data_IF_813063779103
#
_entry.id   IF_813063779103
#
_cell.length_a   1.000
_cell.length_b   1.000
_cell.length_c   1.000
_cell.angle_alpha   90.00
_cell.angle_beta   90.00
_cell.angle_gamma   90.00
#
_symmetry.space_group_name_H-M   'P 1'
#
loop_
_entity.id
_entity.type
_entity.pdbx_description
1 polymer ?
#
# COMPACT_ATOMS: atom_id res chain seq x y z
N UNK A 1 7.17 10.89 6.54
CA UNK A 1 7.55 12.03 8.05
C UNK A 1 7.77 13.28 7.01
N UNK A 2 8.99 13.54 7.77
CA UNK A 2 9.98 14.84 7.27
C UNK A 2 9.01 15.49 5.92
N UNK A 3 9.16 15.01 4.31
CA UNK A 3 8.41 15.57 3.62
C UNK A 3 6.77 16.49 4.13
N UNK A 4 5.87 15.52 4.77
CA UNK A 4 5.01 16.00 4.84
C UNK A 4 4.96 16.57 5.98
N UNK A 5 5.84 17.11 6.94
CA UNK A 5 5.60 18.82 7.93
C UNK A 5 6.46 19.43 7.01
N UNK A 6 7.39 19.45 6.43
CA UNK A 6 8.00 20.37 5.58
C UNK A 6 6.70 21.33 4.52
N UNK A 7 5.76 20.34 4.22
CA UNK A 7 4.64 20.55 3.35
C UNK A 7 3.68 20.93 3.66
N UNK A 8 3.17 20.73 4.85
CA UNK A 8 2.33 20.67 6.45
C UNK A 8 1.03 20.09 5.28
N UNK A 9 1.30 18.88 4.92
CA UNK A 9 0.47 17.99 4.28
C UNK A 9 0.56 16.12 4.93
N UNK A 10 -0.27 15.93 5.37
CA UNK A 10 -0.38 14.78 6.11
C UNK A 10 -0.98 13.72 5.30
N UNK A 11 -1.96 14.35 4.09
CA UNK A 11 -2.58 13.11 3.78
C UNK A 11 -1.40 12.42 1.93
N UNK A 12 -0.19 12.65 2.04
CA UNK A 12 0.89 12.26 1.52
C UNK A 12 0.45 10.67 2.19
N UNK A 13 0.84 10.86 3.60
CA UNK A 13 0.65 9.32 4.18
C UNK A 13 -0.36 8.19 2.70
N UNK A 14 -1.50 8.68 2.34
CA UNK A 14 -2.24 7.76 1.91
C UNK A 14 -1.39 7.62 0.45
N UNK A 15 -0.69 8.40 -0.30
CA UNK A 15 0.19 7.75 -1.52
C UNK A 15 1.15 7.31 -0.90
N UNK A 16 1.95 6.61 0.04
CA UNK A 16 2.73 5.45 0.56
C UNK A 16 2.53 4.48 1.10
N UNK A 17 1.46 4.31 0.79
CA UNK A 17 0.64 3.10 1.21
C UNK A 17 0.63 1.64 0.10
N UNK A 18 0.25 2.04 -1.29
CA UNK A 18 1.02 1.29 -2.01
C UNK A 18 2.05 1.09 -2.65
N UNK A 19 3.23 2.22 -2.68
CA UNK A 19 4.48 2.12 -2.55
C UNK A 19 4.65 0.98 -1.62
N UNK A 20 4.36 1.05 -0.39
CA UNK A 20 4.60 0.77 1.38
C UNK A 20 4.33 -1.17 0.95
N UNK A 21 3.59 -1.29 0.29
CA UNK A 21 3.48 -2.68 0.16
C UNK A 21 4.37 -3.31 -0.89
N UNK A 22 4.63 -2.78 -1.61
CA UNK A 22 5.48 -2.57 -3.07
C UNK A 22 6.72 -3.18 -1.77
N UNK A 23 7.16 -2.36 -1.45
CA UNK A 23 8.47 -2.59 -0.08
C UNK A 23 8.75 -3.73 0.47
N UNK A 24 7.45 -4.01 1.19
CA UNK A 24 7.02 -5.10 2.30
C UNK A 24 7.48 -6.03 1.16
N UNK A 25 6.70 -6.34 -0.24
CA UNK A 25 6.58 -7.63 -0.85
C UNK A 25 8.45 -7.63 -1.07
N UNK A 26 8.95 -6.78 -1.69
CA UNK A 26 10.25 -6.58 -2.11
C UNK A 26 11.29 -6.75 -1.35
N UNK A 27 11.06 -6.92 -0.08
CA UNK A 27 11.95 -7.31 1.48
C UNK A 27 11.48 -8.73 1.49
N UNK A 28 10.51 -9.18 1.98
CA UNK A 28 9.82 -10.64 1.78
C UNK A 28 10.55 -10.97 0.59
N UNK A 29 10.52 -11.19 -0.38
CA UNK A 29 10.72 -11.87 -1.47
C UNK A 29 12.26 -11.92 -1.36
N UNK A 30 13.84 -10.82 -1.02
CA UNK A 30 14.40 -10.89 -0.86
C UNK A 30 14.60 -11.17 0.49
N UNK A 31 13.98 -11.71 1.61
CA UNK A 31 14.59 -12.35 3.13
C UNK A 31 14.28 -13.79 2.62
N UNK A 32 13.30 -14.20 2.04
CA UNK A 32 12.75 -15.60 1.84
C UNK A 32 13.47 -16.14 0.92
N UNK A 33 14.75 -15.77 0.44
CA UNK A 33 15.65 -16.46 -0.76
C UNK A 33 16.24 -17.87 -0.49
N UNK A 34 16.41 -17.84 0.82
CA UNK A 34 17.29 -19.15 1.26
C UNK A 34 16.15 -20.28 1.78
N UNK A 35 15.12 -19.71 1.90
CA UNK A 35 13.86 -20.65 2.64
C UNK A 35 13.45 -21.67 1.82
N UNK A 36 13.01 -21.44 1.14
CA UNK A 36 13.12 -22.84 -0.36
C UNK A 36 11.75 -22.64 -0.58
N UNK A 37 10.96 -21.56 -0.71
CA UNK A 37 9.74 -21.10 -1.27
C UNK A 37 9.79 -21.20 -2.92
N UNK A 38 8.71 -21.84 -3.13
CA UNK A 38 8.19 -21.75 -4.51
C UNK A 38 8.48 -20.84 -5.31
N UNK A 39 9.71 -20.86 -6.39
CA UNK A 39 9.97 -19.17 -7.15
C UNK A 39 8.79 -18.70 -8.09
N UNK A 40 7.75 -19.63 -8.55
CA UNK A 40 6.95 -19.10 -9.72
C UNK A 40 6.08 -18.36 -8.58
N UNK A 41 5.10 -19.06 -7.60
CA UNK A 41 4.27 -18.26 -6.50
C UNK A 41 5.05 -16.87 -5.79
N UNK A 42 6.23 -16.98 -5.51
CA UNK A 42 6.95 -15.70 -5.09
C UNK A 42 7.17 -14.56 -6.02
N UNK A 43 7.18 -14.93 -7.54
CA UNK A 43 7.21 -14.03 -8.52
C UNK A 43 6.27 -13.21 -8.62
N UNK A 44 5.17 -14.77 -9.03
CA UNK A 44 3.70 -13.80 -9.70
C UNK A 44 3.14 -13.00 -7.74
N UNK A 45 3.58 -13.64 -6.85
CA UNK A 45 2.82 -12.32 -5.55
C UNK A 45 3.45 -10.83 -5.09
N UNK A 46 4.98 -11.02 -5.55
CA UNK A 46 5.80 -9.91 -5.77
C UNK A 46 5.05 -8.80 -6.86
N UNK A 47 5.13 -9.65 -8.70
CA UNK A 47 4.22 -9.06 -9.83
C UNK A 47 2.83 -8.51 -9.59
N UNK A 48 2.37 -9.20 -8.92
CA UNK A 48 0.88 -8.74 -8.41
C UNK A 48 0.83 -7.52 -7.43
N UNK A 49 1.65 -7.54 -6.18
CA UNK A 49 1.19 -6.56 -5.25
C UNK A 49 2.20 -5.46 -5.98
N UNK A 50 3.04 -5.58 -6.59
CA UNK A 50 3.91 -4.09 -7.37
C UNK A 50 2.52 -3.78 -8.34
N UNK A 51 2.37 -4.28 -9.49
CA UNK A 51 1.40 -3.87 -10.21
C UNK A 51 0.38 -2.82 -9.57
N UNK A 52 -0.36 -3.51 -8.46
CA UNK A 52 -1.38 -3.01 -8.08
C UNK A 52 -1.31 -2.07 -7.01
N UNK A 53 0.27 -2.15 -6.10
CA UNK A 53 0.84 -0.87 -5.11
C UNK A 53 0.90 0.29 -6.06
N UNK A 54 1.98 -0.03 -6.89
CA UNK A 54 2.26 1.64 -7.96
C UNK A 54 1.56 2.06 -8.34
N UNK A 55 0.15 1.34 -9.09
CA UNK A 55 -1.04 1.94 -9.38
C UNK A 55 -1.81 2.77 -8.54
N UNK A 56 -2.15 1.75 -7.50
CA UNK A 56 -2.92 2.94 -6.09
C UNK A 56 -2.00 3.92 -5.88
N UNK A 57 -0.54 3.92 -5.69
CA UNK A 57 0.68 5.33 -5.49
C UNK A 57 0.12 5.99 -6.47
N UNK A 58 0.42 6.05 -7.43
CA UNK A 58 0.37 6.75 -8.76
C UNK A 58 -1.11 7.60 -9.03
N UNK A 59 -2.30 6.76 -8.64
CA UNK A 59 -3.72 7.20 -9.07
C UNK A 59 -3.52 8.21 -7.36
N UNK A 60 -3.48 7.49 -6.36
CA UNK A 60 -3.55 8.84 -5.10
C UNK A 60 -2.60 9.68 -5.13
N UNK A 61 -1.65 9.89 -5.33
CA UNK A 61 -0.24 11.06 -6.43
C UNK A 61 -0.90 11.96 -6.93
N UNK A 62 -1.45 11.54 -8.30
CA UNK A 62 -2.39 12.05 -9.22
C UNK A 62 -3.39 12.59 -8.89
N UNK A 63 -4.31 12.40 -8.13
CA UNK A 63 -5.02 13.09 -7.46
C UNK A 63 -4.77 14.23 -6.57
N UNK A 64 -3.98 13.58 -6.04
CA UNK A 64 -3.45 14.81 -4.55
C UNK A 64 -2.01 16.20 -5.32
N UNK A 65 -2.05 15.89 -6.65
CA UNK A 65 -1.20 17.32 -6.96
C UNK A 65 -2.44 18.42 -7.13
N UNK A 66 -1.82 19.41 -6.72
CA UNK A 66 -2.96 20.62 -6.41
C UNK A 66 -3.67 21.01 -5.55
N UNK A 67 -4.13 19.61 -4.58
CA UNK A 67 -5.23 19.72 -3.36
C UNK A 67 -4.45 19.82 -2.37
N UNK A 68 -5.17 20.77 -1.50
CA UNK A 68 -4.38 21.36 0.04
C UNK A 68 -4.52 20.41 0.74
N UNK A 69 -3.94 20.63 1.98
CA UNK A 69 -4.49 19.44 3.09
C UNK A 69 -5.40 19.03 3.54
N UNK A 70 -5.89 17.59 3.48
CA UNK A 70 -7.08 17.17 3.46
C UNK A 70 -7.61 17.51 5.06
N UNK A 71 -8.88 17.76 5.09
CA UNK A 71 -9.68 18.11 6.36
C UNK A 71 -9.80 17.24 7.34
N UNK A 72 -9.65 16.03 7.10
CA UNK A 72 -9.86 14.88 7.81
C UNK A 72 -8.06 15.12 8.84
N UNK A 73 -6.85 15.38 8.13
CA UNK A 73 -5.63 15.39 9.13
C UNK A 73 -5.90 16.63 9.33
N UNK A 74 -6.45 17.64 8.76
CA UNK A 74 -6.77 19.41 10.03
C UNK A 74 -7.63 18.79 11.42
N UNK A 75 -8.44 18.25 11.13
CA UNK A 75 -9.59 17.74 12.54
C UNK A 75 -8.26 16.92 13.47
N UNK A 76 -7.60 15.89 13.08
CA UNK A 76 -6.96 15.38 13.81
C UNK A 76 -5.92 16.50 14.37
N UNK A 77 -5.12 17.34 13.62
CA UNK A 77 -3.94 18.68 13.89
C UNK A 77 -4.93 19.70 15.20
N UNK A 78 -6.24 19.41 15.13
CA UNK A 78 -6.97 20.74 15.93
C UNK A 78 -7.41 20.04 17.04
N UNK A 79 -6.80 19.11 17.56
CA UNK A 79 -6.83 18.69 18.80
C UNK A 79 -5.32 18.48 19.22
N UNK A 80 -4.37 18.88 18.81
CA UNK A 80 -2.96 18.39 19.06
C UNK A 80 -2.82 19.29 20.72
N UNK A 81 -2.25 18.56 21.14
CA UNK A 81 -1.64 19.09 22.40
C UNK A 81 0.45 18.83 22.71
N UNK A 82 0.73 19.36 22.66
CA UNK A 82 2.57 19.26 22.87
C UNK A 82 3.25 18.89 21.59
N UNK A 83 4.37 18.37 21.15
CA UNK A 83 5.39 18.32 19.96
C UNK A 83 5.01 17.55 19.04
N UNK A 84 4.87 18.02 17.80
CA UNK A 84 4.04 18.06 16.46
C UNK A 84 4.62 16.61 16.32
N UNK A 85 6.14 16.19 15.98
CA UNK A 85 6.52 15.17 15.42
C UNK A 85 5.97 13.80 16.70
N UNK A 86 5.81 14.14 17.63
CA UNK A 86 5.49 12.87 18.62
C UNK A 86 4.41 12.99 18.18
N UNK A 87 3.37 13.75 18.42
CA UNK A 87 1.96 13.86 17.97
C UNK A 87 1.56 13.02 16.69
N UNK A 88 1.67 13.65 15.84
CA UNK A 88 1.77 13.05 14.69
C UNK A 88 2.32 11.61 14.24
N UNK A 89 3.83 11.19 14.61
CA UNK A 89 3.97 9.78 14.83
C UNK A 89 3.35 8.95 15.54
N UNK A 90 2.47 9.38 16.44
CA UNK A 90 1.66 8.14 17.26
C UNK A 90 0.23 8.18 16.81
N UNK A 91 -0.20 9.46 16.22
CA UNK A 91 -1.47 9.48 15.45
C UNK A 91 -2.06 8.64 14.71
N UNK A 92 -0.44 9.07 14.17
CA UNK A 92 -1.30 9.12 11.85
C UNK A 92 -0.14 8.13 11.79
N UNK A 93 0.87 8.18 11.68
CA UNK A 93 2.34 7.14 11.19
C UNK A 93 1.85 5.94 11.84
N UNK A 94 1.84 6.01 13.17
CA UNK A 94 1.99 4.68 14.07
C UNK A 94 0.82 3.47 13.81
N UNK A 95 -0.56 3.50 13.68
CA UNK A 95 -1.59 3.08 13.60
C UNK A 95 -1.49 2.95 11.90
N UNK A 96 -1.08 3.52 11.13
CA UNK A 96 -0.73 3.33 9.67
C UNK A 96 0.44 2.00 9.38
N UNK A 97 1.04 2.05 9.66
CA UNK A 97 2.47 1.26 10.07
C UNK A 97 1.58 0.02 10.61
N UNK A 98 1.26 -0.29 11.36
CA UNK A 98 0.87 -1.44 12.38
C UNK A 98 0.00 -1.91 11.08
N UNK A 99 -1.28 -1.41 10.56
CA UNK A 99 -2.01 -1.82 9.44
C UNK A 99 -1.21 -2.07 8.24
N UNK A 100 -0.65 -1.77 7.73
CA UNK A 100 -0.35 -1.75 6.71
C UNK A 100 0.56 -3.33 6.81
N UNK A 101 1.63 -3.30 7.74
CA UNK A 101 2.05 -4.54 8.45
C UNK A 101 1.26 -5.58 8.60
N UNK A 102 0.17 -5.80 9.15
CA UNK A 102 -1.11 -6.59 8.99
C UNK A 102 -1.49 -7.17 8.18
N UNK A 103 -1.97 -6.15 7.31
CA UNK A 103 -2.35 -6.54 6.24
C UNK A 103 -2.06 -7.31 5.34
N UNK A 104 0.11 -6.86 4.46
CA UNK A 104 0.59 -7.20 4.02
C UNK A 104 0.97 -8.71 4.51
N UNK A 105 0.39 -9.44 6.01
CA UNK A 105 0.73 -10.64 6.37
C UNK A 105 0.74 -12.03 5.02
N UNK A 106 -0.35 -11.75 4.76
CA UNK A 106 -0.44 -12.68 3.52
C UNK A 106 0.93 -12.84 2.23
N UNK A 107 0.72 -11.64 1.89
CA UNK A 107 1.73 -11.50 0.99
C UNK A 107 3.47 -12.16 1.42
N UNK A 108 3.61 -11.84 2.61
CA UNK A 108 4.74 -12.17 3.43
C UNK A 108 4.75 -13.56 3.33
N UNK A 109 3.61 -14.35 3.91
CA UNK A 109 3.92 -15.78 4.43
C UNK A 109 3.59 -16.41 3.18
N UNK A 110 2.93 -16.25 1.90
CA UNK A 110 3.08 -16.59 0.72
C UNK A 110 4.95 -16.66 -0.05
N UNK A 111 5.61 -15.99 0.45
CA UNK A 111 7.28 -15.68 0.39
C UNK A 111 7.41 -17.08 0.67
N UNK A 112 7.32 -17.73 1.60
CA UNK A 112 7.85 -18.80 2.45
C UNK A 112 6.77 -20.11 1.92
N UNK A 113 5.85 -20.05 1.31
CA UNK A 113 5.04 -21.49 0.94
C UNK A 113 6.50 -21.94 -0.22
N UNK A 114 6.34 -23.36 -0.07
CA UNK A 114 6.95 -24.42 -1.06
C UNK A 114 6.03 -24.92 -1.79
N UNK A 115 4.78 -25.22 -1.44
CA UNK A 115 3.94 -25.48 -2.22
C UNK A 115 3.30 -24.92 -4.18
N UNK A 116 3.58 -25.50 -5.14
CA UNK A 116 3.17 -24.60 -6.27
C UNK A 116 1.68 -24.08 -6.49
N UNK A 117 1.71 -23.25 -7.24
CA UNK A 117 0.23 -21.98 -6.67
C UNK A 117 -0.83 -23.23 -7.00
N UNK A 118 -0.87 -24.20 -7.95
CA UNK A 118 -1.78 -25.15 -8.15
C UNK A 118 -3.11 -24.39 -8.18
N UNK A 119 -4.00 -24.83 -8.37
CA UNK A 119 -5.71 -24.64 -8.49
C UNK A 119 -5.93 -23.13 -7.77
N UNK A 120 -5.76 -23.66 -6.43
CA UNK A 120 -5.91 -22.05 -5.91
C UNK A 120 -5.03 -21.04 -5.92
N UNK A 121 -3.88 -21.01 -6.30
CA UNK A 121 -3.19 -19.96 -6.85
C UNK A 121 -3.65 -18.89 -8.31
N UNK A 122 -4.31 -20.20 -9.50
CA UNK A 122 -4.88 -19.38 -10.34
C UNK A 122 -6.17 -18.90 -10.06
N UNK A 123 -7.50 -19.45 -8.96
CA UNK A 123 -8.30 -18.92 -8.32
C UNK A 123 -7.74 -17.52 -7.85
N UNK A 124 -6.68 -17.67 -6.91
CA UNK A 124 -6.34 -16.37 -6.21
C UNK A 124 -5.92 -15.19 -7.53
N UNK A 125 -5.31 -15.32 -8.26
CA UNK A 125 -4.84 -14.42 -9.64
C UNK A 125 -5.92 -14.23 -10.35
N UNK A 126 -7.29 -15.06 -10.34
CA UNK A 126 -8.30 -14.47 -11.62
C UNK A 126 -9.25 -13.86 -10.43
N UNK A 127 -8.90 -13.86 -9.05
CA UNK A 127 -10.08 -12.90 -8.17
C UNK A 127 -9.49 -11.26 -8.05
N UNK A 128 -7.85 -12.02 -8.34
CA UNK A 128 -6.69 -10.43 -7.71
C UNK A 128 -7.36 -9.25 -9.60
N UNK A 129 -7.31 -10.45 -10.37
CA UNK A 129 -7.40 -9.66 -11.63
C UNK A 129 -8.84 -9.14 -12.09
N UNK A 130 -9.74 -9.70 -11.35
CA UNK A 130 -10.96 -8.87 -11.13
C UNK A 130 -11.47 -7.90 -10.22
N UNK A 131 -10.84 -7.82 -9.40
CA UNK A 131 -10.87 -7.23 -8.17
C UNK A 131 -9.74 -5.40 -9.11
N UNK A 132 -8.35 -5.74 -9.58
CA UNK A 132 -7.75 -4.32 -10.50
C UNK A 132 -8.40 -4.44 -11.64
N UNK A 133 -9.12 -4.58 -12.23
CA UNK A 133 -9.89 -4.33 -13.64
C UNK A 133 -10.91 -3.31 -13.11
N UNK A 134 -11.75 -4.17 -11.89
CA UNK A 134 -13.03 -3.03 -11.49
C UNK A 134 -12.56 -1.61 -10.80
N UNK A 135 -11.42 -2.20 -9.98
CA UNK A 135 -10.46 -0.86 -9.19
C UNK A 135 -10.57 0.57 -10.60
N UNK A 136 -9.36 -0.32 -11.50
CA UNK A 136 -9.02 0.31 -13.00
C UNK A 136 -10.14 1.17 -13.29
N UNK A 137 -11.14 0.56 -13.79
CA UNK A 137 -12.26 1.14 -14.41
C UNK A 137 -13.02 2.18 -13.57
N UNK A 138 -13.36 1.95 -12.21
CA UNK A 138 -13.61 3.15 -11.40
C UNK A 138 -13.24 4.19 -11.23
N UNK A 139 -11.69 4.47 -11.17
CA UNK A 139 -10.99 5.53 -11.25
C UNK A 139 -11.23 6.00 -12.59
N UNK A 140 -11.53 5.55 -13.56
CA UNK A 140 -11.02 5.96 -15.00
C UNK A 140 -12.42 6.70 -15.09
N UNK A 141 -13.54 5.83 -14.33
CA UNK A 141 -14.98 6.69 -14.70
C UNK A 141 -15.10 7.76 -13.99
N UNK A 142 -14.22 8.02 -12.74
CA UNK A 142 -14.43 9.14 -11.48
C UNK A 142 -13.77 10.21 -12.11
N UNK A 143 -12.21 9.86 -13.12
CA UNK A 143 -12.04 10.75 -13.90
C UNK A 143 -12.47 11.32 -14.57
N UNK A 144 -13.66 10.68 -15.32
CA UNK A 144 -13.90 11.45 -16.66
C UNK A 144 -15.37 12.03 -16.09
N UNK A 145 -16.32 11.72 -15.38
CA UNK A 145 -17.74 12.47 -15.00
C UNK A 145 -17.65 13.07 -13.33
N UNK A 146 -16.08 13.90 -13.47
CA UNK A 146 -16.39 15.20 -12.59
C UNK A 146 -16.30 16.14 -13.54
#
# INVERSE_FOLDING_TARGET
>A
MALSIRVDNQSLVDIFWGPGFVLVAVVSFVASRHAGGDEVRRLVVLALTAVWGLRLGLHIGVRNIGHGQDPRYTAIMSHRSGSLPGYVARKIYGPQAVILFVVSLPVQFAMYQRSALGVLGALGFTVWTVGFVFEALGDYQLSRFK
#
